data_IF_391819011627
#
_entry.id   IF_391819011627
#
_cell.length_a   1.000
_cell.length_b   1.000
_cell.length_c   1.000
_cell.angle_alpha   90.00
_cell.angle_beta   90.00
_cell.angle_gamma   90.00
#
_symmetry.space_group_name_H-M   'P 1'
#
loop_
_entity.id
_entity.type
_entity.pdbx_description
1 polymer ?
#
# COMPACT_ATOMS: atom_id res chain seq x y z
N UNK A 1 -71.98 -15.02 -29.46
CA UNK A 1 -71.25 -14.18 -29.69
C UNK A 1 -70.81 -13.28 -29.03
N UNK A 2 -69.65 -12.68 -28.54
CA UNK A 2 -68.50 -13.11 -28.45
C UNK A 2 -67.61 -12.41 -26.95
N UNK A 3 -67.50 -14.21 -26.29
CA UNK A 3 -67.07 -14.40 -24.75
C UNK A 3 -65.54 -14.45 -25.66
N UNK A 4 -64.41 -13.57 -25.83
CA UNK A 4 -63.11 -13.89 -25.64
C UNK A 4 -62.20 -12.35 -26.18
N UNK A 5 -61.35 -12.11 -25.56
CA UNK A 5 -60.06 -11.23 -25.55
C UNK A 5 -60.29 -11.35 -24.39
N UNK A 6 -59.24 -12.10 -23.43
CA UNK A 6 -58.68 -11.61 -22.15
C UNK A 6 -57.52 -12.70 -22.24
N UNK A 7 -56.36 -12.39 -22.72
CA UNK A 7 -55.19 -12.76 -23.32
C UNK A 7 -53.89 -12.46 -24.15
N UNK A 8 -53.08 -11.20 -23.69
CA UNK A 8 -52.04 -10.53 -24.24
C UNK A 8 -51.55 -9.71 -22.85
N UNK A 9 -51.12 -9.94 -21.74
CA UNK A 9 -49.91 -10.96 -21.51
C UNK A 9 -48.89 -9.30 -21.49
N UNK A 10 -48.66 -8.73 -20.48
CA UNK A 10 -47.90 -8.78 -19.50
C UNK A 10 -46.34 -9.27 -19.53
N UNK A 11 -45.47 -8.37 -20.66
CA UNK A 11 -44.49 -8.55 -20.95
C UNK A 11 -43.74 -7.08 -21.83
N UNK A 12 -43.79 -6.23 -20.59
CA UNK A 12 -42.74 -5.24 -20.94
C UNK A 12 -42.52 -4.85 -19.66
N UNK A 13 -41.80 -5.56 -18.91
CA UNK A 13 -40.69 -5.47 -17.61
C UNK A 13 -40.10 -6.81 -17.79
N UNK A 14 -38.60 -6.32 -18.61
CA UNK A 14 -37.20 -6.75 -18.30
C UNK A 14 -36.18 -6.48 -19.37
N UNK A 15 -35.52 -5.27 -19.36
CA UNK A 15 -34.26 -5.09 -19.81
C UNK A 15 -33.81 -3.39 -19.38
N UNK A 16 -34.06 -2.93 -18.43
CA UNK A 16 -33.43 -2.24 -17.57
C UNK A 16 -32.36 -2.92 -16.85
N UNK A 17 -31.15 -4.17 -17.48
CA UNK A 17 -30.09 -4.69 -17.08
C UNK A 17 -29.35 -3.33 -16.66
N UNK A 18 -29.46 -2.63 -15.24
CA UNK A 18 -28.15 -2.08 -14.77
C UNK A 18 -26.77 -2.98 -14.40
N UNK A 19 -26.03 -2.70 -15.56
CA UNK A 19 -25.08 -2.79 -15.84
C UNK A 19 -24.32 -2.13 -14.63
N UNK A 20 -24.25 -2.99 -13.92
CA UNK A 20 -23.17 -2.71 -12.40
C UNK A 20 -21.68 -2.67 -13.44
N UNK A 21 -21.44 -1.83 -13.40
CA UNK A 21 -19.86 -2.02 -13.92
C UNK A 21 -19.02 -1.99 -12.37
N UNK A 22 -18.62 -3.54 -12.21
CA UNK A 22 -17.79 -3.25 -11.00
C UNK A 22 -16.48 -2.86 -11.17
N UNK A 23 -16.95 -1.76 -10.48
CA UNK A 23 -15.60 -0.57 -10.20
C UNK A 23 -14.13 -1.52 -9.70
N UNK A 24 -13.77 -2.27 -10.14
CA UNK A 24 -12.20 -2.78 -9.31
C UNK A 24 -11.94 -2.00 -8.29
N UNK A 25 -11.88 -2.68 -6.97
CA UNK A 25 -11.17 -1.95 -5.98
C UNK A 25 -10.15 -1.25 -6.13
N UNK A 26 -9.65 0.19 -6.25
CA UNK A 26 -8.29 0.51 -6.46
C UNK A 26 -7.65 0.59 -5.16
N UNK A 27 -6.39 -0.37 -5.16
CA UNK A 27 -5.92 -0.50 -3.92
C UNK A 27 -4.97 0.72 -3.11
N UNK A 28 -5.12 1.35 -2.18
CA UNK A 28 -4.35 2.58 -1.64
C UNK A 28 -2.89 2.29 -1.32
N UNK A 29 -1.68 2.61 -1.65
CA UNK A 29 -0.40 2.01 -0.91
C UNK A 29 0.35 3.35 -0.44
N UNK A 30 1.04 3.43 0.64
CA UNK A 30 1.91 4.58 0.71
C UNK A 30 3.05 3.54 1.17
N UNK A 31 4.11 4.32 0.09
CA UNK A 31 5.60 3.83 0.98
C UNK A 31 6.36 5.13 1.85
N UNK A 32 6.63 4.83 3.23
CA UNK A 32 7.18 5.53 4.06
C UNK A 32 8.62 5.79 4.12
N UNK A 33 9.86 6.93 3.63
CA UNK A 33 10.78 6.49 4.00
C UNK A 33 11.42 7.47 4.85
N UNK A 34 13.14 7.10 5.37
CA UNK A 34 13.45 7.73 6.24
C UNK A 34 13.67 9.31 5.95
N UNK A 35 14.00 9.70 4.92
CA UNK A 35 14.08 11.63 4.69
C UNK A 35 13.34 11.38 3.20
N UNK A 36 12.52 12.52 3.13
CA UNK A 36 11.85 13.21 1.72
C UNK A 36 13.11 14.14 0.87
N UNK A 37 12.69 14.03 -0.13
CA UNK A 37 13.62 14.68 -1.20
C UNK A 37 15.08 14.64 -1.20
N UNK A 38 15.79 13.58 -0.64
CA UNK A 38 16.77 13.00 -0.93
C UNK A 38 16.99 12.56 -2.61
N UNK A 39 18.43 12.43 -3.22
CA UNK A 39 18.37 12.16 -4.61
C UNK A 39 17.98 10.07 -4.69
N UNK A 40 18.32 9.40 -3.24
CA UNK A 40 18.36 8.30 -2.81
C UNK A 40 16.68 7.96 -3.05
N UNK A 41 15.75 8.13 -2.26
CA UNK A 41 14.33 8.30 -2.02
C UNK A 41 13.71 9.09 -3.42
N UNK A 42 14.09 10.27 -3.83
CA UNK A 42 13.80 10.51 -5.01
C UNK A 42 13.85 9.30 -6.64
N UNK A 43 14.99 8.58 -6.48
CA UNK A 43 14.94 7.56 -7.13
C UNK A 43 13.94 6.21 -7.08
N UNK A 44 13.78 6.21 -5.68
CA UNK A 44 12.94 5.02 -5.47
C UNK A 44 11.21 5.14 -5.54
N UNK A 45 11.09 6.98 -5.62
CA UNK A 45 9.62 7.48 -6.14
C UNK A 45 9.35 7.08 -7.67
N UNK A 46 10.14 7.15 -8.64
CA UNK A 46 10.18 7.52 -10.05
C UNK A 46 9.75 5.37 -9.99
N UNK A 47 10.54 4.43 -9.63
CA UNK A 47 10.18 3.07 -8.94
C UNK A 47 8.39 2.98 -8.96
N UNK A 48 8.04 3.83 -7.77
CA UNK A 48 7.00 3.37 -7.27
C UNK A 48 5.69 3.94 -8.26
N UNK A 49 5.75 5.00 -8.54
CA UNK A 49 5.10 6.15 -9.34
C UNK A 49 5.05 5.02 -11.15
N UNK A 50 5.89 3.82 -11.37
CA UNK A 50 6.33 3.46 -12.35
C UNK A 50 5.39 2.48 -12.09
N UNK A 51 5.42 1.60 -11.30
CA UNK A 51 4.73 0.37 -10.79
C UNK A 51 3.36 0.82 -10.69
N UNK A 52 2.45 1.71 -9.72
CA UNK A 52 1.94 2.42 -9.87
C UNK A 52 0.79 2.27 -10.85
N UNK A 53 1.18 3.17 -11.96
CA UNK A 53 0.93 2.88 -13.19
C UNK A 53 0.73 1.69 -14.18
N UNK A 54 1.89 1.21 -13.68
CA UNK A 54 1.77 -0.65 -14.37
C UNK A 54 0.70 -1.28 -14.16
N UNK A 55 0.81 -1.22 -12.54
CA UNK A 55 -0.48 -2.07 -11.23
C UNK A 55 -2.07 -1.48 -11.73
N UNK A 56 -2.58 -0.39 -11.98
CA UNK A 56 -3.49 0.15 -12.13
C UNK A 56 -4.21 0.60 -10.51
N UNK A 57 -3.03 0.82 -9.63
CA UNK A 57 -3.18 1.45 -8.23
C UNK A 57 -2.54 2.57 -7.89
N UNK A 58 -3.38 3.15 -7.11
CA UNK A 58 -3.24 4.22 -5.90
C UNK A 58 -1.61 3.92 -4.98
N UNK A 59 -0.60 4.03 -5.87
CA UNK A 59 0.84 4.39 -4.79
C UNK A 59 1.49 5.29 -5.10
N UNK A 60 1.94 5.79 -3.46
CA UNK A 60 2.77 7.62 -3.36
C UNK A 60 3.97 6.72 -2.79
N UNK A 61 5.06 7.60 -2.34
CA UNK A 61 6.03 7.73 -1.63
C UNK A 61 5.75 9.34 -0.91
N UNK A 62 6.56 9.03 0.56
CA UNK A 62 6.62 10.20 1.69
C UNK A 62 7.46 10.03 2.68
N UNK A 63 8.03 10.84 3.18
CA UNK A 63 8.88 10.58 4.27
C UNK A 63 8.80 12.18 5.02
N UNK A 64 9.67 12.00 6.00
CA UNK A 64 9.45 13.33 7.26
C UNK A 64 11.06 14.06 6.53
N UNK A 65 10.84 15.80 6.99
CA UNK A 65 11.77 16.47 6.90
C UNK A 65 13.31 15.82 7.32
N UNK A 66 13.06 14.94 8.37
CA UNK A 66 14.20 14.65 9.33
C UNK A 66 14.58 13.61 9.44
N UNK A 67 15.15 12.32 9.71
CA UNK A 67 15.96 11.35 10.30
C UNK A 67 15.11 11.04 11.49
N UNK A 68 14.50 11.68 11.86
CA UNK A 68 13.81 10.92 12.96
C UNK A 68 12.55 9.80 13.20
N UNK A 69 12.33 9.16 14.40
CA UNK A 69 11.40 8.48 14.14
C UNK A 69 10.18 8.62 14.57
N UNK A 70 10.05 9.85 15.94
CA UNK A 70 8.63 10.40 15.90
C UNK A 70 7.67 10.78 14.66
N UNK A 71 8.26 11.61 14.12
CA UNK A 71 7.62 12.41 12.54
C UNK A 71 7.08 10.52 11.80
N UNK A 72 8.43 9.62 11.43
CA UNK A 72 7.74 8.83 10.67
C UNK A 72 6.42 7.75 11.47
N UNK A 73 6.44 7.50 12.67
CA UNK A 73 5.57 6.59 13.42
C UNK A 73 4.44 7.86 13.41
N UNK A 74 3.98 9.33 13.04
CA UNK A 74 3.23 9.47 13.41
C UNK A 74 2.55 10.01 11.65
N UNK A 75 3.40 9.53 10.65
CA UNK A 75 3.01 9.44 9.40
C UNK A 75 2.18 8.23 9.44
N UNK A 76 2.79 6.79 9.93
CA UNK A 76 2.19 5.59 9.65
C UNK A 76 0.98 5.42 10.52
N UNK A 77 0.80 6.44 11.30
CA UNK A 77 -0.05 6.47 11.96
C UNK A 77 -1.17 7.14 11.93
N UNK A 78 -1.31 8.03 10.94
CA UNK A 78 -1.93 8.79 9.96
C UNK A 78 -2.64 7.82 9.02
N UNK A 79 -1.66 7.02 8.19
CA UNK A 79 -2.02 6.26 7.04
C UNK A 79 -2.74 5.17 7.87
N UNK A 80 -2.40 4.90 9.06
CA UNK A 80 -3.96 3.68 9.88
C UNK A 80 -4.63 4.15 9.86
N UNK A 81 -4.96 5.09 10.36
CA UNK A 81 -6.26 6.23 10.81
C UNK A 81 -7.41 6.13 9.24
N UNK A 82 -6.09 6.55 8.23
CA UNK A 82 -7.24 6.82 6.73
C UNK A 82 -7.12 5.65 6.03
N UNK A 83 -6.70 4.43 6.72
CA UNK A 83 -6.88 2.87 6.33
C UNK A 83 -6.50 2.44 4.94
N UNK A 84 -5.83 2.82 4.75
CA UNK A 84 -4.81 1.97 3.14
C UNK A 84 -4.84 0.94 3.29
N UNK A 85 -4.77 0.42 2.73
CA UNK A 85 -4.66 -0.85 1.62
C UNK A 85 -3.26 -1.44 2.29
N UNK A 86 -2.10 -0.80 2.16
CA UNK A 86 -0.65 -1.03 2.57
C UNK A 86 0.28 -0.20 2.73
N UNK A 87 0.80 -0.43 3.52
CA UNK A 87 2.38 0.37 4.28
C UNK A 87 3.77 -0.59 3.70
N UNK A 88 4.27 0.19 2.84
CA UNK A 88 5.65 0.27 2.83
C UNK A 88 6.27 1.24 3.75
N UNK A 89 7.91 0.66 4.88
CA UNK A 89 7.94 1.75 5.38
C UNK A 89 10.40 1.37 5.17
N UNK A 90 10.65 2.26 4.94
CA UNK A 90 12.29 2.21 4.91
C UNK A 90 12.20 2.63 6.57
N UNK A 91 12.91 1.77 7.52
CA UNK A 91 12.44 2.37 8.91
C UNK A 91 13.73 3.46 9.10
N UNK A 92 13.34 4.10 10.49
CA UNK A 92 14.55 5.06 10.64
C UNK A 92 15.41 4.50 12.01
N UNK A 93 13.95 4.17 12.56
CA UNK A 93 13.97 2.86 13.86
C UNK A 93 12.94 2.11 13.77
N UNK A 94 13.74 1.01 13.71
CA UNK A 94 12.69 0.00 13.30
C UNK A 94 11.74 -0.28 14.30
N UNK A 95 12.71 -0.50 15.77
CA UNK A 95 11.86 -0.79 16.84
C UNK A 95 10.59 0.01 17.74
N UNK A 96 11.06 1.41 17.36
CA UNK A 96 9.60 2.39 17.23
C UNK A 96 8.73 2.44 16.29
N UNK A 97 8.75 2.00 15.16
CA UNK A 97 7.40 1.16 14.74
C UNK A 97 6.56 -0.02 15.12
N UNK A 98 7.27 -0.82 16.24
CA UNK A 98 6.28 -2.06 16.26
C UNK A 98 5.21 -1.56 16.81
N UNK A 99 5.07 -1.17 17.44
CA UNK A 99 3.41 -0.53 18.44
C UNK A 99 2.38 -0.27 16.85
N UNK A 100 2.69 0.50 16.17
CA UNK A 100 2.10 1.28 15.42
C UNK A 100 1.93 -0.17 14.08
N UNK A 101 2.75 -0.45 13.64
CA UNK A 101 2.96 -2.19 12.60
C UNK A 101 1.71 -2.97 13.63
N UNK A 102 2.05 -3.01 14.50
CA UNK A 102 0.73 -4.14 15.10
C UNK A 102 -0.59 -3.42 14.94
N UNK A 103 -1.02 -2.41 15.46
CA UNK A 103 -2.33 -1.54 14.69
C UNK A 103 -2.70 -1.64 13.71
N UNK A 104 -1.59 -1.24 12.63
CA UNK A 104 -2.39 -1.30 11.12
C UNK A 104 -2.74 -3.10 10.81
N UNK A 105 -2.03 -3.61 11.00
CA UNK A 105 -1.96 -5.13 11.20
C UNK A 105 -3.49 -5.93 11.48
N UNK A 106 -3.37 -5.56 12.67
CA UNK A 106 -5.10 -5.80 13.22
C UNK A 106 -6.42 -4.95 12.76
N UNK A 107 -6.03 -4.09 11.76
CA UNK A 107 -6.98 -2.95 11.20
C UNK A 107 -6.88 -3.74 10.05
N UNK A 108 -5.89 -4.79 9.13
CA UNK A 108 -6.32 -6.14 7.99
C UNK A 108 -5.20 -4.84 7.15
N UNK A 109 -4.21 -3.74 7.26
CA UNK A 109 -3.37 -3.18 6.49
C UNK A 109 -2.00 -4.44 6.71
N UNK A 110 -1.84 -4.33 5.32
CA UNK A 110 -0.52 -4.94 5.33
C UNK A 110 0.70 -4.44 5.79
N UNK A 111 1.76 -4.75 6.03
CA UNK A 111 2.80 -3.98 6.76
C UNK A 111 3.81 -4.57 6.11
N UNK A 112 4.56 -3.63 5.28
CA UNK A 112 5.92 -4.40 4.82
C UNK A 112 7.39 -3.48 5.25
N UNK A 113 8.45 -4.15 4.86
CA UNK A 113 9.94 -3.09 5.72
C UNK A 113 11.14 -3.60 4.44
N UNK A 114 11.79 -1.83 4.38
CA UNK A 114 12.81 -2.47 2.93
C UNK A 114 14.10 -1.36 3.36
N UNK A 115 14.96 -2.01 3.44
CA UNK A 115 16.42 -1.31 3.76
C UNK A 115 16.88 -1.32 5.23
N UNK A 116 16.76 -2.35 6.21
CA UNK A 116 16.19 -2.52 7.47
C UNK A 116 16.04 -3.34 8.01
N UNK A 117 16.72 -4.80 7.27
CA UNK A 117 16.01 -6.23 7.86
C UNK A 117 16.76 -6.23 9.37
N UNK A 118 15.42 -6.39 10.30
CA UNK A 118 14.91 -6.88 11.40
C UNK A 118 13.82 -7.84 11.50
N UNK A 119 14.42 -8.70 12.82
CA UNK A 119 13.13 -9.85 12.82
C UNK A 119 12.07 -9.10 13.97
N UNK A 120 10.68 -9.51 13.15
CA UNK A 120 9.45 -9.07 14.48
C UNK A 120 8.29 -9.63 13.68
N UNK A 121 7.41 -10.08 14.41
CA UNK A 121 6.06 -10.68 13.64
C UNK A 121 4.83 -9.43 13.72
N UNK A 122 5.53 -7.98 13.81
CA UNK A 122 4.53 -7.00 13.62
C UNK A 122 4.49 -6.73 12.01
N UNK A 123 5.06 -7.44 10.84
CA UNK A 123 5.08 -7.00 9.66
C UNK A 123 5.07 -8.71 8.99
N UNK A 124 4.32 -7.86 7.69
CA UNK A 124 3.78 -9.48 6.74
C UNK A 124 5.33 -9.76 6.07
N UNK A 125 6.03 -8.98 5.52
CA UNK A 125 6.92 -8.92 4.98
C UNK A 125 8.29 -7.83 4.95
N UNK A 126 9.60 -8.41 4.83
CA UNK A 126 10.97 -7.97 4.67
C UNK A 126 11.38 -7.91 3.28
N UNK A 127 11.29 -6.46 2.62
CA UNK A 127 12.00 -6.64 1.01
C UNK A 127 13.94 -6.27 0.75
N UNK A 128 14.39 -6.99 0.52
CA UNK A 128 15.73 -6.31 0.67
C UNK A 128 16.39 -6.58 -0.78
N UNK A 129 16.88 -5.69 -1.48
CA UNK A 129 17.40 -5.59 -2.49
C UNK A 129 19.04 -5.70 -2.44
N UNK A 130 19.67 -6.11 -1.78
CA UNK A 130 20.43 -6.06 -1.51
C UNK A 130 21.70 -7.19 -0.25
N UNK A 131 22.40 -7.94 -0.55
CA UNK A 131 22.39 -8.64 0.63
C UNK A 131 23.55 -7.31 1.31
N UNK A 132 23.32 -6.71 2.40
CA UNK A 132 23.94 -6.12 3.68
C UNK A 132 25.29 -6.72 3.82
N UNK A 133 25.29 -8.44 3.76
CA UNK A 133 26.72 -8.73 4.30
C UNK A 133 27.42 -8.92 3.28
N UNK A 134 27.46 -9.23 2.09
CA UNK A 134 28.13 -9.70 0.99
C UNK A 134 28.37 -8.20 -0.01
N UNK A 135 27.44 -7.03 0.20
CA UNK A 135 28.09 -5.58 -0.03
C UNK A 135 28.91 -5.36 1.04
N UNK A 136 28.95 -5.34 2.20
CA UNK A 136 29.99 -5.27 3.06
C UNK A 136 30.98 -5.26 2.80
N UNK A 137 31.08 -6.92 2.91
CA UNK A 137 32.12 -7.61 2.50
C UNK A 137 33.56 -7.48 0.81
N UNK A 138 32.59 -6.93 0.15
CA UNK A 138 32.96 -6.42 -0.83
C UNK A 138 33.41 -5.26 -0.88
N UNK A 139 32.88 -4.18 -0.11
CA UNK A 139 33.03 -2.40 0.30
C UNK A 139 34.45 -2.29 0.79
N UNK A 140 34.33 -3.56 1.92
CA UNK A 140 36.45 -3.45 2.95
C UNK A 140 37.33 -4.00 2.31
N UNK A 141 36.68 -4.77 1.19
CA UNK A 141 38.22 -5.76 0.81
C UNK A 141 38.62 -5.04 -0.70
N UNK A 142 38.26 -3.75 -1.08
CA UNK A 142 38.67 -3.04 -2.33
C UNK A 142 39.70 -2.19 -1.41
#
# INVERSE_FOLDING_TARGET
>A
MVRRVLAAALLATLASGVLGVCMAKQYEIAVVVKIGGIPWFNRMEEGVLRAAAELGVKAYLMGPATADAAPQVAMVEDLVARKVDAICVVPTDAYALIPVFERARAQGILVLTHESPFETSAIDWDIETIDSVAYGKLAINE
#
